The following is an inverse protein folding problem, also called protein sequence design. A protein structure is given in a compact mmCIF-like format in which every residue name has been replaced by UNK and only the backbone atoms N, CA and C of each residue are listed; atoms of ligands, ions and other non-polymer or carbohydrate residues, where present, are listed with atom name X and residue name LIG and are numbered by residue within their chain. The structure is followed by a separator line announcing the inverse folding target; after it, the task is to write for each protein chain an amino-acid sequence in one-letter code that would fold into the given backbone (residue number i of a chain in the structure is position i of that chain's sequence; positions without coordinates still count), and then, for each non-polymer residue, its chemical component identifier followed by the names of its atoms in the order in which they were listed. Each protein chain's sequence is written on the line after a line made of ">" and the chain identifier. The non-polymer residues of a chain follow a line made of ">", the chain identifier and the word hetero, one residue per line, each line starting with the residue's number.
data_IF_018856012547
#
_entry.id   IF_018856012547
#
_cell.length_a   1.000
_cell.length_b   1.000
_cell.length_c   1.000
_cell.angle_alpha   90.00
_cell.angle_beta   90.00
_cell.angle_gamma   90.00
#
_symmetry.space_group_name_H-M   'P 1'
#
loop_
_entity.id
_entity.type
_entity.pdbx_description
1 polymer ?
#
# COMPACT_ATOMS: atom_id res chain seq x y z
N UNK A 1 3.48 -22.80 10.94
CA UNK A 1 4.82 -21.60 10.97
C UNK A 1 4.40 -19.78 10.69
N UNK A 2 4.90 -19.81 11.46
CA UNK A 2 4.61 -18.03 12.14
C UNK A 2 5.81 -16.88 11.01
N UNK A 3 5.51 -15.69 11.15
CA UNK A 3 5.80 -14.80 10.73
C UNK A 3 7.44 -14.32 11.30
N UNK A 4 7.27 -14.63 12.43
CA UNK A 4 8.16 -14.60 13.50
C UNK A 4 9.64 -15.21 12.65
N UNK A 5 9.55 -16.46 12.61
CA UNK A 5 10.43 -17.69 12.14
C UNK A 5 11.09 -17.42 10.75
N UNK A 6 10.27 -16.49 9.62
CA UNK A 6 10.36 -17.08 8.43
C UNK A 6 10.97 -15.37 7.85
N UNK A 7 10.23 -14.55 9.29
CA UNK A 7 10.75 -13.07 8.54
C UNK A 7 11.44 -11.84 9.93
N UNK A 8 12.92 -11.98 10.27
CA UNK A 8 12.70 -11.65 11.87
C UNK A 8 12.27 -10.22 11.83
N UNK A 9 12.38 -8.89 10.90
CA UNK A 9 12.19 -7.95 10.61
C UNK A 9 11.00 -7.52 11.15
N UNK A 10 10.33 -8.91 10.84
CA UNK A 10 8.64 -8.91 11.37
C UNK A 10 8.13 -8.54 12.46
N UNK A 11 9.10 -8.99 13.70
CA UNK A 11 9.14 -9.09 15.04
C UNK A 11 10.21 -8.17 15.97
N UNK A 12 11.23 -7.88 15.18
CA UNK A 12 12.35 -7.50 15.74
C UNK A 12 12.42 -5.55 15.14
N UNK A 13 11.98 -5.28 14.09
CA UNK A 13 11.66 -3.92 13.54
C UNK A 13 11.28 -3.13 15.00
N UNK A 14 11.80 -1.96 14.75
CA UNK A 14 11.40 -0.36 15.84
C UNK A 14 11.08 -0.13 14.81
N UNK A 15 10.12 0.15 14.21
CA UNK A 15 9.17 1.14 13.11
C UNK A 15 8.07 -0.27 13.00
N UNK A 16 7.58 -1.33 13.28
CA UNK A 16 6.35 -1.94 12.62
C UNK A 16 4.84 -1.30 12.44
N UNK A 17 4.35 -2.16 11.68
CA UNK A 17 2.70 -1.59 12.09
C UNK A 17 2.26 -2.58 11.98
N UNK A 18 0.74 -2.43 12.42
CA UNK A 18 -0.09 -1.29 12.85
C UNK A 18 0.58 -1.12 14.18
N UNK A 19 0.04 0.50 14.34
CA UNK A 19 0.54 0.66 15.54
C UNK A 19 -0.24 1.26 16.56
N UNK A 20 -0.91 1.33 17.90
CA UNK A 20 -2.20 1.92 18.42
C UNK A 20 -1.64 3.60 18.58
N UNK A 21 -2.48 4.36 17.94
CA UNK A 21 -2.37 6.02 18.06
C UNK A 21 -3.10 6.49 19.08
N UNK A 22 -2.36 6.85 20.22
CA UNK A 22 -2.94 7.27 21.02
C UNK A 22 -2.63 9.26 20.82
N UNK A 23 -3.98 9.02 20.36
CA UNK A 23 -4.03 11.00 20.07
C UNK A 23 -3.80 11.88 21.08
N UNK A 24 -3.74 11.59 22.31
CA UNK A 24 -3.47 12.57 23.36
C UNK A 24 -1.71 12.76 23.15
N UNK A 25 -1.23 12.54 22.78
CA UNK A 25 0.66 12.42 22.44
C UNK A 25 0.59 12.46 21.26
N UNK A 26 -0.12 12.48 20.00
CA UNK A 26 -0.16 13.10 18.82
C UNK A 26 0.67 14.52 19.19
N UNK A 27 1.93 14.60 18.39
CA UNK A 27 1.73 16.52 18.01
C UNK A 27 1.23 17.05 16.89
N UNK A 28 0.54 17.99 17.19
CA UNK A 28 0.44 19.01 16.18
C UNK A 28 1.02 19.39 15.22
N UNK A 29 1.79 19.38 13.75
CA UNK A 29 2.40 20.18 12.65
C UNK A 29 1.71 20.73 12.34
N UNK A 30 2.18 21.87 12.54
CA UNK A 30 1.51 23.44 11.72
C UNK A 30 2.22 23.55 10.45
N UNK A 31 3.63 22.89 10.20
CA UNK A 31 4.49 22.74 8.90
C UNK A 31 3.40 22.42 7.70
N UNK A 32 2.52 21.05 8.29
CA UNK A 32 1.69 20.20 7.36
C UNK A 32 0.88 20.91 7.11
N UNK A 33 -0.04 22.06 7.56
CA UNK A 33 -1.02 22.91 6.99
C UNK A 33 -0.42 23.53 5.72
N UNK A 34 0.95 24.03 5.53
CA UNK A 34 1.02 24.66 4.13
C UNK A 34 0.97 23.68 2.83
N UNK A 35 1.31 22.39 3.17
CA UNK A 35 1.20 21.13 2.32
C UNK A 35 0.04 20.41 2.44
N UNK A 36 -1.18 20.93 2.35
CA UNK A 36 -2.41 19.35 3.00
C UNK A 36 -1.77 18.71 1.67
N UNK A 37 -2.65 17.31 2.44
CA UNK A 37 -2.89 16.18 1.52
C UNK A 37 -3.70 16.18 0.92
N UNK A 38 -3.27 16.21 -0.66
CA UNK A 38 -4.60 15.95 -1.77
C UNK A 38 -4.53 14.82 -2.59
N UNK A 39 -5.63 14.64 -2.60
CA UNK A 39 -5.48 13.05 -3.90
C UNK A 39 -6.62 13.41 -4.97
N UNK A 40 -5.95 13.34 -6.06
CA UNK A 40 -6.49 13.09 -7.23
C UNK A 40 -6.55 11.74 -8.04
N UNK A 41 -7.36 11.34 -7.70
CA UNK A 41 -7.63 10.36 -8.30
C UNK A 41 -8.10 10.46 -9.24
N UNK A 42 -8.24 9.65 -10.45
CA UNK A 42 -8.76 9.88 -12.10
C UNK A 42 -9.70 8.52 -12.17
N UNK A 43 -10.53 8.66 -12.76
CA UNK A 43 -11.11 7.35 -13.78
C UNK A 43 -10.21 6.51 -13.87
N UNK A 44 -10.56 5.10 -14.21
CA UNK A 44 -9.46 4.37 -15.10
C UNK A 44 -10.72 3.54 -15.48
N UNK A 45 -10.62 3.00 -16.68
CA UNK A 45 -11.50 1.81 -17.62
C UNK A 45 -11.19 0.43 -17.12
N UNK A 46 -10.17 0.29 -16.93
CA UNK A 46 -9.86 -1.30 -16.80
C UNK A 46 -8.93 -1.20 -15.40
N UNK A 47 -9.51 -2.02 -14.25
CA UNK A 47 -9.07 -2.04 -12.93
C UNK A 47 -8.93 -3.26 -13.06
N UNK A 48 -7.51 -4.17 -12.04
CA UNK A 48 -7.17 -5.55 -11.95
C UNK A 48 -7.82 -5.84 -10.70
N UNK A 49 -9.00 -6.66 -10.41
CA UNK A 49 -8.76 -7.04 -8.89
C UNK A 49 -8.35 -8.57 -8.97
N UNK A 50 -7.27 -8.84 -7.80
CA UNK A 50 -6.95 -10.06 -7.57
C UNK A 50 -7.62 -10.67 -6.34
N UNK A 51 -7.57 -11.86 -6.39
CA UNK A 51 -7.89 -12.49 -5.21
C UNK A 51 -6.52 -12.99 -4.75
N UNK A 52 -5.59 -12.92 -4.01
CA UNK A 52 -4.12 -13.45 -3.88
C UNK A 52 -4.32 -14.23 -2.31
N UNK A 53 -5.54 -14.91 -2.14
CA UNK A 53 -5.44 -16.10 -0.46
C UNK A 53 -5.16 -15.35 0.66
N UNK A 54 -4.86 -13.93 0.56
CA UNK A 54 -4.88 -13.12 1.87
C UNK A 54 -5.31 -12.02 2.27
N UNK A 55 -5.96 -11.42 0.85
CA UNK A 55 -6.58 -10.03 0.56
C UNK A 55 -7.19 -9.83 -0.75
N UNK A 56 -8.16 -9.15 -0.95
CA UNK A 56 -8.84 -9.06 -1.77
C UNK A 56 -8.02 -7.24 -2.40
N UNK A 57 -7.09 -7.52 -3.42
CA UNK A 57 -6.70 -6.21 -3.76
C UNK A 57 -7.11 -5.71 -5.32
N UNK A 58 -7.16 -4.38 -5.17
CA UNK A 58 -7.54 -3.85 -6.39
C UNK A 58 -6.92 -2.67 -6.60
N UNK A 59 -6.20 -3.20 -7.66
CA UNK A 59 -4.82 -2.50 -8.69
C UNK A 59 -5.52 -1.65 -9.67
N UNK A 60 -4.48 -0.46 -9.21
CA UNK A 60 -5.24 1.04 -10.20
C UNK A 60 -3.58 0.91 -10.83
N UNK A 61 -3.52 1.49 -11.87
CA UNK A 61 -2.91 1.59 -12.87
C UNK A 61 -1.63 2.67 -12.40
N UNK A 62 -0.44 3.09 -12.61
CA UNK A 62 -0.22 3.88 -12.71
C UNK A 62 0.43 5.19 -13.60
N UNK A 63 0.11 6.24 -13.73
CA UNK A 63 -0.16 7.08 -14.98
C UNK A 63 1.38 7.43 -15.31
N UNK A 64 1.85 6.71 -16.98
CA UNK A 64 3.01 7.23 -16.99
C UNK A 64 3.97 5.59 -16.65
N UNK A 65 3.47 4.86 -16.04
CA UNK A 65 4.13 3.07 -16.02
C UNK A 65 3.39 2.33 -17.32
N UNK A 66 4.14 2.40 -18.48
CA UNK A 66 3.33 1.84 -19.78
C UNK A 66 3.37 -0.04 -19.42
N UNK A 67 2.76 0.01 -19.33
CA UNK A 67 2.66 -1.91 -19.36
C UNK A 67 3.23 -2.33 -20.29
N UNK A 68 4.17 -3.15 -19.48
CA UNK A 68 4.94 -3.99 -20.61
C UNK A 68 4.11 -4.90 -20.94
N UNK A 69 3.36 -5.75 -22.32
CA UNK A 69 2.85 -6.09 -22.59
C UNK A 69 3.29 -7.69 -22.06
N UNK A 70 3.29 -8.14 -21.00
CA UNK A 70 3.15 -9.80 -21.62
C UNK A 70 2.18 -10.60 -21.56
N UNK A 71 2.28 -10.84 -23.08
CA UNK A 71 1.45 -11.66 -23.82
C UNK A 71 2.00 -13.17 -23.65
N UNK A 72 1.42 -13.81 -22.26
CA UNK A 72 1.94 -15.14 -22.56
C UNK A 72 0.91 -16.18 -23.39
N UNK A 73 1.16 -16.29 -24.41
CA UNK A 73 0.37 -17.17 -25.20
C UNK A 73 0.16 -18.41 -24.43
N UNK A 74 -0.63 -19.73 -25.30
CA UNK A 74 -0.72 -20.99 -24.96
C UNK A 74 -1.43 -21.44 -23.47
N UNK A 75 -2.27 -22.28 -23.44
CA UNK A 75 -2.84 -22.95 -24.20
C UNK A 75 -3.83 -23.22 -24.81
#
# INVERSE_FOLDING_TARGET
>A
MTWKTRIPIAVIGRRQSPINIVSRKADYDFALTANPLEVNYTPEDEVTLLNNGNSIVCQIAKPGCKRVAIFNFKI
#
